data_IF_766499322833
#
_entry.id   IF_766499322833
#
_cell.length_a   1.000
_cell.length_b   1.000
_cell.length_c   1.000
_cell.angle_alpha   90.00
_cell.angle_beta   90.00
_cell.angle_gamma   90.00
#
_symmetry.space_group_name_H-M   'P 1'
#
loop_
_entity.id
_entity.type
_entity.pdbx_description
1 polymer ?
#
# COMPACT_ATOMS: atom_id res chain seq x y z
N UNK A 1 8.98 24.80 4.03
CA UNK A 1 9.10 22.99 2.86
C UNK A 1 7.97 22.46 2.61
N UNK A 2 6.93 22.81 1.61
CA UNK A 2 5.68 22.04 2.26
C UNK A 2 5.25 21.40 0.80
N UNK A 3 6.21 21.46 -0.03
CA UNK A 3 5.73 20.96 -1.14
C UNK A 3 4.68 19.93 -1.51
N UNK A 4 4.72 18.68 -0.79
CA UNK A 4 4.06 17.43 -0.82
C UNK A 4 2.20 17.54 -0.39
N UNK A 5 1.78 18.49 0.07
CA UNK A 5 0.82 19.09 0.87
C UNK A 5 0.01 19.03 -0.78
N UNK A 6 0.77 20.08 -1.29
CA UNK A 6 -0.06 20.52 -2.42
C UNK A 6 -0.49 19.23 -3.84
N UNK A 7 0.46 18.27 -3.83
CA UNK A 7 0.37 17.42 -5.26
C UNK A 7 -1.34 16.45 -4.77
N UNK A 8 -1.21 16.04 -3.67
CA UNK A 8 -2.63 15.53 -3.29
C UNK A 8 -3.90 16.11 -3.75
N UNK A 9 -3.82 17.32 -3.06
CA UNK A 9 -5.27 18.47 -3.31
C UNK A 9 -5.27 18.22 -4.85
N UNK A 10 -4.42 19.10 -6.02
CA UNK A 10 -4.26 18.77 -6.82
C UNK A 10 -4.68 18.16 -7.31
N UNK A 11 -4.06 16.23 -7.51
CA UNK A 11 -5.12 15.32 -8.23
C UNK A 11 -6.52 15.10 -7.87
N UNK A 12 -6.62 15.61 -6.17
CA UNK A 12 -8.11 15.16 -5.82
C UNK A 12 -8.93 16.01 -7.11
N UNK A 13 -8.54 17.53 -6.96
CA UNK A 13 -9.71 18.82 -7.61
C UNK A 13 -9.57 18.27 -9.51
N UNK A 14 -8.02 17.61 -9.79
CA UNK A 14 -8.05 17.33 -11.09
C UNK A 14 -8.43 16.24 -11.76
N UNK A 15 -9.07 15.22 -10.93
CA UNK A 15 -9.47 13.91 -11.24
C UNK A 15 -10.73 13.88 -10.28
N UNK A 16 -11.59 13.83 -10.47
CA UNK A 16 -12.74 13.81 -9.49
C UNK A 16 -12.92 12.66 -9.14
N UNK A 17 -13.57 11.63 -10.04
CA UNK A 17 -13.40 10.45 -9.68
C UNK A 17 -12.41 9.18 -9.40
N UNK A 18 -11.15 9.71 -8.48
CA UNK A 18 -9.79 9.54 -8.07
C UNK A 18 -10.05 8.54 -6.44
N UNK A 19 -9.53 7.15 -6.22
CA UNK A 19 -9.70 6.78 -4.91
C UNK A 19 -7.76 6.67 -4.56
N UNK A 20 -7.73 6.79 -3.31
CA UNK A 20 -6.88 6.95 -2.54
C UNK A 20 -6.43 5.65 -1.73
N UNK A 21 -5.38 4.78 -2.51
CA UNK A 21 -4.78 3.63 -1.59
C UNK A 21 -3.73 4.27 -0.78
N UNK A 22 -3.76 3.73 0.55
CA UNK A 22 -2.79 4.25 1.77
C UNK A 22 -1.69 2.79 1.78
N UNK A 23 -0.61 3.08 1.51
CA UNK A 23 0.46 2.63 1.86
C UNK A 23 1.10 2.41 3.16
N UNK A 24 1.06 1.88 3.87
CA UNK A 24 2.07 2.25 5.36
C UNK A 24 2.92 0.89 5.61
N UNK A 25 4.15 1.34 6.56
CA UNK A 25 4.80 0.19 7.35
C UNK A 25 4.21 -0.14 8.84
N UNK A 26 4.63 -1.48 9.49
CA UNK A 26 4.09 -1.67 10.83
C UNK A 26 4.45 -0.74 11.19
N UNK A 27 5.29 0.57 11.46
CA UNK A 27 5.97 1.42 12.51
C UNK A 27 4.67 2.52 12.50
N UNK A 28 4.78 2.77 14.06
CA UNK A 28 2.98 3.73 14.70
C UNK A 28 3.37 5.20 13.92
N UNK A 29 4.92 5.72 13.67
CA UNK A 29 5.03 6.72 12.87
C UNK A 29 4.41 7.00 11.46
N UNK A 30 4.60 5.62 10.98
CA UNK A 30 4.17 6.15 9.16
C UNK A 30 2.43 5.59 9.40
N UNK A 31 1.76 5.01 10.50
CA UNK A 31 0.59 4.82 10.06
C UNK A 31 -0.13 6.14 11.07
N UNK A 32 0.61 7.06 11.77
CA UNK A 32 0.54 8.59 11.79
C UNK A 32 0.06 9.28 10.43
N UNK A 33 1.27 9.04 9.78
CA UNK A 33 1.32 10.09 8.65
C UNK A 33 0.17 9.75 7.63
N UNK A 34 -0.11 8.14 7.29
CA UNK A 34 -1.16 7.55 6.95
C UNK A 34 -2.90 7.86 6.97
N UNK A 35 -2.69 8.20 7.97
CA UNK A 35 -3.91 8.90 9.17
C UNK A 35 -4.02 10.00 8.71
N UNK A 36 -3.27 10.87 8.34
CA UNK A 36 -3.07 11.93 8.27
C UNK A 36 -3.21 12.25 6.67
N UNK A 37 -2.75 11.40 5.59
CA UNK A 37 -3.57 11.49 4.28
C UNK A 37 -5.23 11.42 4.26
N UNK A 38 -5.29 9.76 5.28
CA UNK A 38 -6.48 10.00 5.16
C UNK A 38 -7.88 10.98 5.49
N UNK A 39 -7.21 11.71 6.53
CA UNK A 39 -8.51 12.77 7.28
C UNK A 39 -7.92 13.87 5.96
N UNK A 40 -6.89 14.10 5.22
CA UNK A 40 -7.26 14.79 4.03
C UNK A 40 -8.06 14.59 2.89
N UNK A 41 -8.02 13.23 2.43
CA UNK A 41 -8.67 12.48 1.49
C UNK A 41 -10.70 12.47 1.79
N UNK A 42 -10.93 12.68 3.19
CA UNK A 42 -12.16 13.17 3.30
C UNK A 42 -12.28 14.19 3.11
N UNK A 43 -11.95 15.15 3.35
CA UNK A 43 -11.87 16.67 3.27
C UNK A 43 -11.95 17.13 2.23
N UNK A 44 -11.23 16.43 1.08
CA UNK A 44 -11.54 16.73 -0.48
C UNK A 44 -12.87 15.35 -1.37
N UNK A 45 -13.60 14.98 -0.14
CA UNK A 45 -14.40 14.02 -0.74
C UNK A 45 -13.95 12.76 -1.78
N UNK A 46 -12.71 12.66 -1.41
CA UNK A 46 -11.63 11.28 -2.01
C UNK A 46 -11.93 9.79 -1.02
N UNK A 47 -12.52 8.74 -2.09
CA UNK A 47 -12.73 7.84 -0.92
C UNK A 47 -11.45 7.12 -0.44
N UNK A 48 -11.18 6.55 0.40
CA UNK A 48 -9.80 5.72 0.82
C UNK A 48 -10.62 4.23 0.84
N UNK A 49 -9.82 3.67 -0.43
CA UNK A 49 -10.13 2.67 -0.93
C UNK A 49 -9.47 0.83 -0.14
N UNK A 50 -8.60 0.95 0.65
CA UNK A 50 -7.98 0.40 1.62
C UNK A 50 -6.47 0.87 1.93
N UNK A 51 -6.23 0.02 2.59
CA UNK A 51 -4.28 -0.04 3.68
C UNK A 51 -3.72 -1.03 2.68
N UNK A 52 -2.14 -0.82 2.49
CA UNK A 52 -1.11 -2.07 1.84
C UNK A 52 -0.03 -1.50 3.35
N UNK A 53 0.30 -2.84 4.00
CA UNK A 53 1.41 -2.71 4.63
C UNK A 53 2.40 -3.40 4.11
N UNK A 54 3.47 -2.39 3.76
CA UNK A 54 4.95 -2.42 2.77
C UNK A 54 5.66 -2.85 4.05
N UNK A 55 6.94 -3.66 4.40
CA UNK A 55 8.02 -3.56 4.61
C UNK A 55 7.27 -4.47 6.22
N UNK A 56 6.50 -5.81 5.79
CA UNK A 56 5.39 -6.30 7.13
C UNK A 56 6.45 -7.18 7.89
N UNK A 57 6.93 -8.19 6.80
CA UNK A 57 7.84 -8.71 7.34
C UNK A 57 9.78 -9.61 6.41
N UNK A 58 10.41 -9.70 7.82
CA UNK A 58 11.37 -10.05 6.80
C UNK A 58 11.00 -11.76 6.79
N UNK A 59 11.26 -12.75 5.63
CA UNK A 59 11.67 -14.11 5.76
C UNK A 59 12.90 -14.64 4.57
N UNK A 60 13.47 -15.07 5.33
CA UNK A 60 14.63 -15.60 4.01
C UNK A 60 14.44 -16.71 3.49
N UNK A 61 13.75 -17.75 3.91
CA UNK A 61 13.58 -18.46 2.95
C UNK A 61 11.92 -19.22 3.57
N UNK A 62 11.57 -19.74 2.63
CA UNK A 62 9.71 -20.33 2.98
C UNK A 62 9.61 -21.33 4.01
N UNK A 63 10.86 -21.59 3.95
CA UNK A 63 11.11 -22.50 5.66
C UNK A 63 11.47 -21.73 6.87
N UNK A 64 11.33 -20.91 6.53
CA UNK A 64 11.87 -19.64 7.83
C UNK A 64 10.64 -19.12 8.67
N UNK A 65 10.81 -18.86 10.04
CA UNK A 65 9.51 -18.17 10.85
C UNK A 65 9.75 -16.77 10.38
N UNK A 66 8.97 -15.57 9.69
CA UNK A 66 8.75 -14.31 9.39
C UNK A 66 9.25 -13.67 10.92
N UNK A 67 10.39 -12.56 10.37
CA UNK A 67 10.94 -11.47 11.23
C UNK A 67 10.15 -10.61 11.21
N UNK A 68 9.69 -9.65 12.07
CA UNK A 68 8.59 -8.88 11.92
C UNK A 68 10.36 -7.83 12.45
N UNK A 69 10.52 -6.96 11.63
CA UNK A 69 11.87 -6.53 12.03
C UNK A 69 11.44 -4.57 12.16
N UNK A 70 10.29 -4.55 11.73
CA UNK A 70 9.49 -2.93 11.86
C UNK A 70 8.16 -2.96 12.81
N UNK A 71 8.11 -4.07 13.67
CA UNK A 71 6.67 -4.41 14.19
C UNK A 71 6.35 -5.15 13.63
N UNK A 72 4.85 -5.02 14.01
CA UNK A 72 3.23 -6.34 13.57
C UNK A 72 2.14 -5.01 13.78
N UNK A 73 1.36 -5.18 12.37
CA UNK A 73 -0.09 -5.11 12.58
C UNK A 73 -0.32 -3.59 12.68
N UNK A 74 0.30 -2.79 12.11
CA UNK A 74 0.17 -1.36 12.60
C UNK A 74 -0.56 -1.02 11.05
N UNK A 75 -0.54 -1.99 9.71
CA UNK A 75 -1.38 -1.85 8.65
C UNK A 75 -2.84 -2.46 8.98
N UNK A 76 -3.03 -3.33 9.69
CA UNK A 76 -4.36 -4.23 9.77
C UNK A 76 -4.73 -3.01 11.25
N UNK A 77 -4.08 -2.27 12.30
CA UNK A 77 -4.49 -1.25 12.98
C UNK A 77 -5.43 0.03 12.47
N UNK A 78 -4.55 0.77 11.57
CA UNK A 78 -4.96 1.54 10.62
C UNK A 78 -5.87 1.27 9.36
N UNK A 79 -6.25 0.30 9.22
CA UNK A 79 -7.38 -0.34 8.33
C UNK A 79 -8.63 -0.35 8.68
N UNK A 80 -8.42 -1.04 10.14
CA UNK A 80 -9.80 -1.46 11.42
C UNK A 80 -10.10 0.11 11.69
N UNK A 81 -9.17 1.21 11.93
CA UNK A 81 -9.34 2.58 12.46
C UNK A 81 -10.23 3.25 11.48
N UNK A 82 -9.54 3.34 10.11
CA UNK A 82 -10.69 3.74 8.81
C UNK A 82 -11.76 3.29 8.39
N UNK A 83 -12.24 1.90 8.94
CA UNK A 83 -12.95 1.07 8.49
C UNK A 83 -12.72 0.43 6.98
N UNK A 84 -11.46 -0.09 6.63
CA UNK A 84 -11.27 0.03 5.38
C UNK A 84 -10.52 -1.39 5.14
N UNK A 85 -10.87 -2.43 3.95
CA UNK A 85 -10.05 -3.42 3.77
C UNK A 85 -8.52 -3.36 4.28
N UNK A 86 -7.62 -3.94 4.82
CA UNK A 86 -6.30 -4.52 4.71
C UNK A 86 -5.78 -5.52 3.15
N UNK A 87 -5.94 -4.79 2.35
CA UNK A 87 -5.39 -5.44 1.12
C UNK A 87 -4.10 -6.40 0.76
N UNK A 88 -3.54 -6.49 1.77
CA UNK A 88 -2.18 -6.97 1.50
C UNK A 88 -0.60 -6.36 2.26
N UNK A 89 0.02 -7.06 2.70
CA UNK A 89 1.18 -7.00 3.36
C UNK A 89 2.74 -7.83 3.18
N UNK A 90 2.87 -6.93 2.02
CA UNK A 90 3.95 -7.23 1.33
C UNK A 90 5.21 -7.02 1.98
N UNK A 91 5.76 -8.41 2.10
CA UNK A 91 7.50 -9.05 2.66
C UNK A 91 8.30 -7.84 2.32
N UNK A 92 9.08 -7.89 3.19
CA UNK A 92 10.87 -7.08 3.33
C UNK A 92 11.52 -8.06 2.38
N UNK A 93 11.84 -7.28 0.88
CA UNK A 93 12.66 -8.34 0.30
C UNK A 93 13.37 -7.45 -0.69
N UNK A 94 15.11 -7.86 -0.81
CA UNK A 94 16.05 -7.21 -1.38
C UNK A 94 15.95 -6.83 -2.83
N UNK A 95 15.06 -7.67 -3.33
CA UNK A 95 15.25 -8.15 -5.12
C UNK A 95 13.94 -7.01 -5.65
N UNK A 96 12.98 -6.78 -4.62
CA UNK A 96 11.99 -5.34 -4.91
C UNK A 96 12.62 -4.02 -4.84
N UNK A 97 13.54 -3.78 -4.27
CA UNK A 97 14.67 -2.58 -4.13
C UNK A 97 15.64 -2.45 -5.31
N UNK A 98 16.34 -3.87 -5.71
CA UNK A 98 16.77 -3.57 -6.32
C UNK A 98 16.26 -3.37 -8.26
N UNK A 99 15.03 -4.51 -7.92
CA UNK A 99 14.58 -4.46 -9.26
C UNK A 99 13.76 -3.32 -9.71
N UNK A 100 13.41 -2.27 -8.36
CA UNK A 100 12.72 -0.89 -8.32
C UNK A 100 14.41 0.04 -8.86
N UNK A 101 15.24 -0.38 -8.48
CA UNK A 101 16.58 1.09 -8.78
C UNK A 101 16.52 0.45 -10.20
N UNK A 102 16.76 -0.90 -11.22
CA UNK A 102 17.13 -1.28 -12.45
C UNK A 102 15.68 -0.83 -13.23
N UNK A 103 14.81 -0.42 -12.90
CA UNK A 103 13.44 -0.28 -13.81
C UNK A 103 13.06 -1.29 -14.12
N UNK A 104 13.32 -3.04 -13.54
CA UNK A 104 12.71 -3.47 -13.46
C UNK A 104 11.84 -4.51 -12.62
N UNK A 105 10.63 -4.14 -12.51
CA UNK A 105 9.32 -4.67 -11.45
C UNK A 105 9.52 -5.77 -10.87
N UNK A 106 9.83 -6.96 -9.51
CA UNK A 106 9.78 -7.61 -9.03
C UNK A 106 8.66 -9.13 -9.82
N UNK A 107 7.54 -8.44 -10.39
CA UNK A 107 6.02 -9.17 -10.43
C UNK A 107 6.67 -9.20 -12.25
N UNK A 108 7.93 -8.78 -12.55
CA UNK A 108 8.35 -9.37 -14.06
C UNK A 108 9.06 -10.32 -14.15
N UNK A 109 10.11 -10.12 -12.83
CA UNK A 109 11.38 -10.43 -13.11
C UNK A 109 11.76 -11.60 -12.41
N UNK A 110 10.83 -11.85 -11.11
CA UNK A 110 10.76 -13.28 -10.33
C UNK A 110 9.20 -13.97 -9.91
N UNK A 111 8.23 -13.79 -10.98
CA UNK A 111 7.04 -13.78 -10.53
C UNK A 111 6.62 -14.88 -9.58
N UNK A 112 7.19 -16.09 -9.27
CA UNK A 112 7.06 -16.87 -8.55
C UNK A 112 7.26 -16.52 -6.95
N UNK A 113 8.20 -15.32 -6.92
CA UNK A 113 8.61 -15.29 -5.62
C UNK A 113 7.20 -14.82 -4.54
N UNK A 114 7.45 -14.87 -3.47
CA UNK A 114 6.61 -14.48 -2.11
C UNK A 114 6.79 -12.75 -2.57
N UNK A 115 7.29 -12.10 -2.46
CA UNK A 115 6.69 -10.50 -2.83
C UNK A 115 5.89 -10.80 -4.34
N UNK A 116 6.17 -11.30 -5.22
CA UNK A 116 5.32 -11.18 -6.19
C UNK A 116 4.37 -11.86 -6.26
N UNK A 117 3.95 -12.48 -5.55
CA UNK A 117 2.87 -13.49 -4.93
C UNK A 117 1.71 -12.32 -4.53
N UNK A 118 2.63 -11.88 -3.30
CA UNK A 118 1.97 -10.74 -2.38
C UNK A 118 1.47 -9.40 -3.01
N UNK A 119 2.08 -8.97 -4.11
CA UNK A 119 1.58 -7.95 -5.02
C UNK A 119 0.72 -8.08 -5.81
N UNK A 120 0.50 -9.19 -6.28
CA UNK A 120 -0.59 -9.58 -7.33
C UNK A 120 -1.88 -9.63 -6.77
N UNK A 121 -1.56 -10.77 -5.26
CA UNK A 121 -2.73 -10.65 -4.29
C UNK A 121 -3.27 -9.25 -4.12
N UNK A 122 -2.74 -8.22 -3.46
CA UNK A 122 -3.45 -6.83 -3.07
C UNK A 122 -4.04 -6.30 -4.16
N UNK A 123 -3.13 -6.62 -5.72
CA UNK A 123 -3.98 -5.54 -7.14
C UNK A 123 -4.93 -6.32 -7.03
N UNK A 124 -5.34 -7.40 -6.60
CA UNK A 124 -6.80 -8.28 -7.29
C UNK A 124 -7.54 -7.95 -5.81
N UNK A 125 -7.37 -7.75 -4.58
CA UNK A 125 -8.02 -7.07 -3.79
C UNK A 125 -8.46 -5.61 -4.16
N UNK A 126 -7.26 -5.21 -4.82
CA UNK A 126 -8.01 -3.38 -5.13
C UNK A 126 -8.95 -3.82 -6.27
N UNK A 127 -8.26 -4.12 -7.22
CA UNK A 127 -9.71 -4.66 -8.36
C UNK A 127 -11.49 -4.93 -7.42
N UNK A 128 -11.20 -5.79 -7.00
CA UNK A 128 -12.30 -6.28 -6.13
C UNK A 128 -12.98 -4.57 -5.42
N UNK A 129 -12.06 -4.25 -4.98
CA UNK A 129 -12.62 -3.55 -3.78
C UNK A 129 -13.40 -1.70 -4.99
N UNK A 130 -12.76 -1.60 -5.96
CA UNK A 130 -12.74 -0.24 -6.33
C UNK A 130 -13.74 -0.55 -7.96
N UNK A 131 -15.07 0.12 -8.16
CA UNK A 131 -16.13 -0.24 -9.31
C UNK A 131 -15.00 0.78 -10.41
N UNK A 132 -14.61 -0.58 -11.30
CA UNK A 132 -14.10 -0.38 -12.39
C UNK A 132 -15.13 0.21 -13.51
N UNK A 133 -15.11 1.57 -14.55
CA UNK A 133 -15.88 2.39 -14.67
C UNK A 133 -15.84 1.08 -16.03
N UNK A 134 -16.95 0.90 -16.58
CA UNK A 134 -17.24 0.12 -17.75
C UNK A 134 -16.66 0.54 -18.71
N UNK A 135 -15.54 0.06 -19.81
CA UNK A 135 -15.29 1.24 -20.54
C UNK A 135 -16.06 1.21 -21.68
N UNK A 136 -16.15 2.74 -21.78
CA UNK A 136 -16.98 3.16 -23.08
C UNK A 136 -16.63 2.50 -24.22
#
# INVERSE_FOLDING_TARGET
MCVRRYQTLTIAQTLPQSYLLLVTTPQDAASQVARRAAKMAEKVNMEVVGVIENMSFFQPTAADAPVYIFGRGGGAKLARELAVPLLGEIPLDQTIREGGDAGRPIVLTHPDAPASVAFRAAAEQLRNTVPVPARA
#
